data_IF_797189255692
#
_entry.id   IF_797189255692
#
_cell.length_a   1.000
_cell.length_b   1.000
_cell.length_c   1.000
_cell.angle_alpha   90.00
_cell.angle_beta   90.00
_cell.angle_gamma   90.00
#
_symmetry.space_group_name_H-M   'P 1'
#
loop_
_entity.id
_entity.type
_entity.pdbx_description
1 polymer ?
#
# COMPACT_ATOMS: atom_id res chain seq x y z
N UNK A 1 18.75 -22.91 18.37
CA UNK A 1 17.64 -22.08 17.81
C UNK A 1 16.29 -21.96 17.88
N UNK A 2 15.50 -21.65 18.21
CA UNK A 2 14.26 -21.72 18.18
C UNK A 2 13.34 -21.80 16.89
N UNK A 3 13.07 -22.37 16.07
CA UNK A 3 12.72 -21.88 14.76
C UNK A 3 11.47 -21.50 15.35
N UNK A 4 11.35 -20.20 14.21
CA UNK A 4 10.47 -18.79 13.73
C UNK A 4 9.72 -19.19 12.97
N UNK A 5 8.35 -19.08 12.91
CA UNK A 5 6.91 -19.83 12.72
C UNK A 5 5.90 -18.14 12.40
N UNK A 6 5.88 -18.21 11.49
CA UNK A 6 4.72 -16.99 11.02
C UNK A 6 3.39 -17.40 9.84
N UNK A 7 2.10 -16.92 10.67
CA UNK A 7 1.12 -17.06 10.04
C UNK A 7 1.07 -16.38 8.76
N UNK A 8 0.82 -17.19 7.35
CA UNK A 8 1.27 -16.86 6.03
C UNK A 8 -0.38 -16.69 5.30
N UNK A 9 -0.50 -15.17 4.97
CA UNK A 9 -1.72 -15.25 4.30
C UNK A 9 -2.28 -16.16 3.11
N UNK A 10 -1.13 -15.81 2.21
CA UNK A 10 -0.89 -16.80 1.04
C UNK A 10 -1.49 -18.26 1.43
N UNK A 11 -1.05 -19.20 2.10
CA UNK A 11 -1.27 -20.19 2.15
C UNK A 11 -2.11 -20.46 3.15
N UNK A 12 -2.72 -19.65 4.45
CA UNK A 12 -3.35 -19.64 5.57
C UNK A 12 -2.97 -20.27 6.45
N UNK A 13 -1.84 -20.61 6.62
CA UNK A 13 -1.07 -21.70 7.85
C UNK A 13 -0.08 -21.12 7.88
N UNK A 14 0.00 -21.47 9.46
CA UNK A 14 1.35 -20.94 10.46
C UNK A 14 2.54 -22.25 9.80
N UNK A 15 3.88 -21.21 9.05
CA UNK A 15 4.74 -21.87 8.70
C UNK A 15 6.27 -21.46 9.29
N UNK A 16 6.56 -22.57 9.22
CA UNK A 16 8.40 -22.00 9.68
C UNK A 16 9.14 -20.90 8.56
N UNK A 17 9.29 -20.00 9.12
CA UNK A 17 9.90 -18.73 8.65
C UNK A 17 11.32 -19.08 7.86
N UNK A 18 12.13 -19.37 6.54
CA UNK A 18 12.81 -19.53 6.10
C UNK A 18 13.38 -18.50 5.22
N UNK A 19 14.13 -17.33 5.48
CA UNK A 19 14.85 -16.60 4.80
C UNK A 19 15.74 -17.24 4.08
N UNK A 20 15.67 -16.35 2.36
CA UNK A 20 16.21 -16.69 1.48
C UNK A 20 18.24 -16.31 1.56
N UNK A 21 18.05 -15.07 2.80
CA UNK A 21 19.27 -14.59 2.82
C UNK A 21 19.51 -14.51 4.65
N UNK A 22 19.50 -15.27 5.60
CA UNK A 22 19.61 -14.94 6.89
C UNK A 22 20.28 -13.62 7.33
N UNK A 23 21.29 -12.84 6.17
CA UNK A 23 21.87 -11.70 6.55
C UNK A 23 21.29 -10.22 5.46
N UNK A 24 20.33 -10.75 4.71
CA UNK A 24 19.30 -9.99 4.09
C UNK A 24 17.70 -10.15 4.40
N UNK A 25 17.09 -9.99 4.96
CA UNK A 25 15.97 -10.49 5.01
C UNK A 25 15.33 -9.68 4.40
N UNK A 26 14.53 -9.49 3.55
CA UNK A 26 14.13 -8.36 2.26
C UNK A 26 12.11 -8.45 2.90
N UNK A 27 11.66 -7.29 3.59
CA UNK A 27 11.12 -6.51 3.95
C UNK A 27 10.30 -5.43 3.16
N UNK A 28 9.21 -5.75 2.91
CA UNK A 28 8.42 -4.44 2.29
C UNK A 28 7.39 -4.24 3.17
N UNK A 29 6.99 -2.84 3.83
CA UNK A 29 5.89 -2.95 4.68
C UNK A 29 5.43 -1.78 3.86
N UNK A 30 3.84 -1.98 3.76
CA UNK A 30 2.60 -0.55 3.55
C UNK A 30 2.65 0.83 4.21
N UNK A 31 3.00 1.40 3.69
CA UNK A 31 3.56 2.69 4.38
C UNK A 31 2.14 3.83 3.87
N UNK A 32 2.40 4.81 4.59
CA UNK A 32 0.45 5.59 4.80
C UNK A 32 0.74 6.18 4.00
N UNK A 33 -0.47 6.59 3.49
CA UNK A 33 -0.93 7.46 2.84
C UNK A 33 -0.92 9.40 3.47
N UNK A 34 0.11 10.47 2.87
CA UNK A 34 0.21 10.99 3.70
C UNK A 34 -0.48 12.37 3.18
N UNK A 35 -1.80 12.36 3.35
CA UNK A 35 -3.06 13.49 3.42
C UNK A 35 -3.68 13.97 4.69
N UNK A 36 -3.04 13.44 5.69
CA UNK A 36 -3.62 13.37 7.18
C UNK A 36 -3.05 12.79 7.85
N UNK A 37 -3.40 12.99 9.69
CA UNK A 37 -2.82 12.30 10.47
C UNK A 37 -3.22 11.04 10.88
N UNK A 38 -2.41 10.11 10.59
CA UNK A 38 -1.80 8.83 11.24
C UNK A 38 -2.60 8.64 12.38
N UNK A 39 -3.39 7.62 12.60
CA UNK A 39 -4.60 7.62 13.57
C UNK A 39 -3.89 6.10 14.13
N UNK A 40 -4.76 6.16 15.79
CA UNK A 40 -3.73 4.76 15.97
C UNK A 40 -4.25 3.32 15.72
N UNK A 41 -4.75 3.22 14.82
CA UNK A 41 -5.25 2.23 14.11
C UNK A 41 -4.43 1.64 13.04
N UNK A 42 -3.67 3.00 12.37
CA UNK A 42 -2.56 2.69 11.38
C UNK A 42 -1.43 2.48 12.14
N UNK A 43 -1.01 3.25 13.21
CA UNK A 43 0.33 2.63 13.87
C UNK A 43 0.18 1.10 14.70
N UNK A 44 -0.85 1.09 14.80
CA UNK A 44 -1.28 -0.55 15.66
C UNK A 44 -0.37 -1.08 14.93
N UNK A 45 -0.78 -1.39 13.12
CA UNK A 45 -0.20 -2.29 12.05
C UNK A 45 1.55 -2.15 12.21
N UNK A 46 2.19 -0.92 12.52
CA UNK A 46 3.48 -0.37 12.59
C UNK A 46 4.52 -0.96 13.81
N UNK A 47 3.57 -1.39 15.05
CA UNK A 47 3.96 -1.89 16.05
C UNK A 47 4.00 -3.33 16.11
N UNK A 48 3.54 -3.95 15.06
CA UNK A 48 3.29 -5.03 15.31
C UNK A 48 4.56 -5.68 13.78
N UNK A 49 4.79 -4.83 12.87
CA UNK A 49 5.62 -4.88 12.41
C UNK A 49 7.17 -4.32 13.09
N UNK A 50 7.24 -3.64 14.12
CA UNK A 50 8.25 -3.57 14.71
C UNK A 50 8.65 -4.53 15.73
N UNK A 51 7.62 -4.97 16.10
CA UNK A 51 7.80 -6.63 17.07
C UNK A 51 8.13 -7.62 15.85
N UNK A 52 7.97 -7.81 14.64
CA UNK A 52 8.22 -8.97 14.08
C UNK A 52 9.81 -8.68 13.96
N UNK A 53 10.32 -7.61 13.27
CA UNK A 53 11.71 -6.81 13.01
C UNK A 53 12.75 -7.28 14.61
N UNK A 54 11.97 -6.57 15.23
CA UNK A 54 12.88 -7.03 16.71
C UNK A 54 12.67 -8.70 16.44
N UNK A 55 12.04 -9.28 16.47
CA UNK A 55 11.59 -10.41 16.46
C UNK A 55 13.05 -11.59 15.44
N UNK A 56 13.01 -11.42 14.48
CA UNK A 56 14.11 -11.15 13.11
C UNK A 56 15.36 -11.14 13.79
N UNK A 57 15.62 -9.88 14.41
CA UNK A 57 16.71 -9.69 15.10
C UNK A 57 17.24 -10.47 16.19
N UNK A 58 16.65 -10.37 17.07
CA UNK A 58 16.72 -11.51 18.41
C UNK A 58 16.95 -13.33 17.67
N UNK A 59 16.54 -13.45 16.33
CA UNK A 59 16.88 -14.76 15.89
C UNK A 59 18.05 -14.57 15.07
N UNK A 60 18.77 -13.45 15.30
CA UNK A 60 20.26 -13.73 14.38
C UNK A 60 19.67 -12.82 13.17
N UNK A 61 18.92 -12.72 12.56
CA UNK A 61 18.46 -12.66 11.39
C UNK A 61 19.00 -11.13 10.98
N UNK A 62 19.03 -10.78 9.89
CA UNK A 62 19.20 -9.12 9.53
C UNK A 62 18.50 -8.44 8.01
N UNK A 63 17.36 -7.91 9.39
CA UNK A 63 16.07 -7.53 8.52
C UNK A 63 16.43 -6.12 7.16
N UNK A 64 15.67 -6.11 6.07
CA UNK A 64 16.37 -5.11 4.96
C UNK A 64 14.79 -4.99 4.98
N UNK A 65 14.40 -3.46 5.65
CA UNK A 65 13.04 -3.28 5.31
C UNK A 65 13.33 -1.93 5.09
N UNK A 66 11.92 -1.88 3.78
CA UNK A 66 11.33 -0.68 3.19
C UNK A 66 10.03 -0.28 3.91
N UNK A 67 9.70 0.81 3.52
CA UNK A 67 8.77 1.20 4.26
C UNK A 67 8.04 2.37 3.33
N UNK A 68 7.07 2.69 2.20
CA UNK A 68 6.88 3.36 1.18
C UNK A 68 6.03 4.70 1.63
N UNK A 69 5.96 6.02 1.33
CA UNK A 69 5.04 7.01 1.97
C UNK A 69 4.50 7.38 0.36
N UNK A 70 3.26 7.42 0.38
CA UNK A 70 2.26 7.57 -0.66
C UNK A 70 2.11 8.90 -0.83
N UNK A 71 2.90 9.70 -1.12
CA UNK A 71 3.09 10.81 -1.48
C UNK A 71 2.58 11.45 -2.81
N UNK A 72 2.03 11.08 -3.71
CA UNK A 72 1.16 10.78 -4.94
C UNK A 72 -0.33 10.65 -4.22
N UNK A 73 -1.58 11.55 -5.14
CA UNK A 73 -2.57 11.79 -4.78
C UNK A 73 -3.34 10.34 -5.75
N UNK A 74 -3.84 9.70 -4.56
CA UNK A 74 -5.01 8.76 -5.02
C UNK A 74 -6.39 9.24 -4.90
N UNK A 75 -7.23 8.62 -5.75
CA UNK A 75 -8.56 8.45 -6.06
C UNK A 75 -8.97 8.07 -4.64
N UNK A 76 -10.19 8.38 -4.15
CA UNK A 76 -10.57 8.11 -2.22
C UNK A 76 -11.13 7.10 -2.26
N UNK A 77 -11.69 6.05 -3.55
CA UNK A 77 -12.04 4.85 -3.25
C UNK A 77 -11.30 4.02 -4.07
N UNK A 78 -11.04 2.79 -3.88
CA UNK A 78 -10.37 1.70 -4.05
C UNK A 78 -10.71 1.28 -5.52
N UNK A 79 -11.90 1.65 -5.98
CA UNK A 79 -12.67 1.32 -7.48
C UNK A 79 -11.79 2.77 -8.53
N UNK A 80 -10.88 3.14 -8.07
CA UNK A 80 -9.74 4.47 -9.16
C UNK A 80 -11.15 4.92 -9.15
N UNK A 81 -11.93 5.81 -8.43
CA UNK A 81 -12.82 6.66 -8.33
C UNK A 81 -12.70 7.86 -7.29
N UNK A 82 -13.76 9.06 -7.23
CA UNK A 82 -13.94 10.00 -6.35
C UNK A 82 -12.56 11.12 -6.27
N UNK A 83 -13.06 12.18 -5.77
CA UNK A 83 -11.85 13.05 -5.24
C UNK A 83 -10.67 12.52 -4.66
N UNK A 84 -9.45 13.07 -5.86
CA UNK A 84 -8.45 13.12 -4.79
C UNK A 84 -8.13 13.08 -3.37
N UNK A 85 -7.23 12.66 -2.60
CA UNK A 85 -7.32 12.49 -1.14
C UNK A 85 -6.16 13.76 -0.76
N UNK A 86 -5.02 13.82 -1.68
CA UNK A 86 -4.29 15.21 -1.55
C UNK A 86 -4.47 16.96 -1.89
N UNK A 87 -5.12 16.26 -2.73
CA UNK A 87 -6.20 17.79 -3.26
C UNK A 87 -7.22 18.40 -2.18
N UNK A 88 -8.06 17.37 -1.59
CA UNK A 88 -8.88 17.77 -0.62
C UNK A 88 -8.15 17.80 0.54
N UNK A 89 -6.90 17.53 0.96
CA UNK A 89 -6.35 17.60 2.09
C UNK A 89 -5.65 19.78 1.87
N UNK A 90 -5.30 19.55 0.70
CA UNK A 90 -4.66 20.78 0.03
C UNK A 90 -5.83 21.79 0.41
N UNK A 91 -7.10 21.74 -0.48
CA UNK A 91 -8.06 22.73 -0.16
C UNK A 91 -8.72 23.09 1.10
N UNK A 92 -8.58 21.64 2.20
CA UNK A 92 -8.69 22.33 3.29
C UNK A 92 -8.02 23.21 4.24
N UNK A 93 -6.92 22.88 4.11
CA UNK A 93 -5.97 23.68 4.57
C UNK A 93 -5.25 24.79 4.14
N UNK A 94 -5.92 24.97 2.77
CA UNK A 94 -5.24 25.93 1.51
C UNK A 94 -4.15 25.95 1.77
N UNK A 95 -3.35 24.86 1.20
CA UNK A 95 -1.87 24.80 0.99
C UNK A 95 -1.76 23.89 -0.29
N UNK A 96 -0.64 23.54 -0.84
CA UNK A 96 -0.58 23.27 -2.07
C UNK A 96 -0.47 21.47 -1.79
N UNK A 97 -0.41 20.32 -2.79
CA UNK A 97 -0.81 19.18 -2.22
C UNK A 97 1.36 18.47 -1.92
N UNK A 98 1.56 18.93 -2.19
CA UNK A 98 3.39 18.81 -1.94
C UNK A 98 3.34 19.54 -0.49
N UNK A 99 2.85 20.22 0.05
CA UNK A 99 3.30 21.37 1.23
C UNK A 99 2.25 20.18 2.20
N UNK A 100 1.17 20.11 2.14
CA UNK A 100 0.61 18.62 2.35
C UNK A 100 0.89 17.29 2.85
N UNK A 101 1.65 16.89 1.64
CA UNK A 101 2.72 15.48 1.59
C UNK A 101 3.38 15.75 2.72
N UNK A 102 4.47 17.06 2.90
CA UNK A 102 5.49 17.06 3.25
C UNK A 102 5.37 17.07 4.78
N UNK A 103 4.04 17.97 5.03
CA UNK A 103 3.71 18.09 6.52
C UNK A 103 2.88 16.99 7.06
N UNK A 104 2.61 16.57 6.12
CA UNK A 104 2.04 14.58 7.11
C UNK A 104 2.81 13.44 7.18
N UNK A 105 3.96 13.74 6.10
CA UNK A 105 5.30 13.10 6.30
C UNK A 105 5.73 12.84 7.45
N UNK A 106 6.39 14.48 7.63
CA UNK A 106 6.89 14.76 8.76
C UNK A 106 6.09 14.57 10.09
N UNK A 107 5.01 14.51 10.00
CA UNK A 107 4.04 13.81 11.51
C UNK A 107 4.06 12.85 11.77
N UNK A 108 3.72 11.83 10.76
CA UNK A 108 4.05 10.14 10.43
C UNK A 108 5.66 9.67 11.36
N UNK A 109 6.40 10.24 10.77
CA UNK A 109 7.88 10.17 11.20
C UNK A 109 7.87 10.38 12.58
N UNK A 110 7.29 11.76 13.03
CA UNK A 110 7.46 12.17 14.39
C UNK A 110 6.73 11.29 15.21
N UNK A 111 5.67 10.69 14.92
CA UNK A 111 4.82 9.96 15.78
C UNK A 111 5.71 8.73 16.17
N UNK A 112 5.79 7.71 14.68
CA UNK A 112 6.90 6.28 14.52
C UNK A 112 7.85 7.05 15.25
N UNK A 113 8.74 7.88 15.23
CA UNK A 113 9.80 8.00 16.68
C UNK A 113 9.54 8.08 17.95
N UNK A 114 8.49 8.59 18.62
CA UNK A 114 7.58 8.55 19.41
C UNK A 114 7.52 7.18 20.13
N UNK A 115 6.92 6.33 19.37
CA UNK A 115 6.57 5.03 19.40
C UNK A 115 8.05 4.81 19.86
N UNK A 116 9.08 4.67 19.47
CA UNK A 116 10.31 3.81 19.94
C UNK A 116 10.17 2.41 18.48
N UNK A 117 9.58 3.02 17.63
CA UNK A 117 9.39 1.87 16.30
C UNK A 117 11.06 2.17 15.52
N UNK A 118 11.81 1.17 15.05
CA UNK A 118 12.73 1.20 14.73
C UNK A 118 12.60 1.14 13.22
N UNK A 119 13.64 2.63 12.82
CA UNK A 119 13.45 3.14 11.47
C UNK A 119 13.90 1.73 10.49
N UNK A 120 12.89 1.89 8.96
CA UNK A 120 13.18 1.13 8.49
C UNK A 120 14.23 1.32 7.89
N UNK A 121 15.45 0.44 6.61
CA UNK A 121 16.14 0.90 5.97
C UNK A 121 16.10 2.36 5.54
N UNK A 122 15.49 2.87 4.60
CA UNK A 122 14.75 3.00 3.74
C UNK A 122 13.17 3.64 3.93
N UNK A 123 12.68 5.21 4.15
CA UNK A 123 11.43 5.32 3.55
C UNK A 123 11.49 5.70 2.30
N UNK A 124 10.64 5.34 1.18
CA UNK A 124 10.94 5.85 0.07
C UNK A 124 8.94 6.22 -0.77
N UNK A 125 9.46 7.62 -1.11
CA UNK A 125 8.72 8.53 -1.51
C UNK A 125 7.88 7.51 -2.76
N UNK A 126 6.22 7.57 -3.06
CA UNK A 126 5.89 7.21 -4.70
C UNK A 126 6.33 8.43 -5.58
N UNK A 127 6.57 9.44 -5.30
CA UNK A 127 6.82 10.18 -6.22
C UNK A 127 8.17 10.32 -6.85
N UNK A 128 9.42 9.94 -5.65
CA UNK A 128 10.62 9.02 -6.49
C UNK A 128 10.54 8.44 -7.11
N UNK A 129 9.87 7.73 -7.53
CA UNK A 129 9.77 6.38 -8.42
C UNK A 129 8.97 6.48 -9.57
N UNK A 130 8.32 7.82 -10.13
CA UNK A 130 7.81 7.62 -11.39
C UNK A 130 8.17 7.51 -12.66
N UNK A 131 9.51 7.41 -12.64
CA UNK A 131 10.24 6.80 -13.84
C UNK A 131 9.85 5.46 -14.04
N UNK A 132 10.15 4.92 -13.22
CA UNK A 132 10.61 3.70 -12.94
C UNK A 132 8.83 2.73 -12.42
N UNK A 133 8.39 3.76 -12.27
CA UNK A 133 6.92 3.43 -12.75
C UNK A 133 6.38 3.33 -13.81
N UNK A 134 6.67 4.23 -14.84
CA UNK A 134 6.91 3.83 -16.27
C UNK A 134 7.51 2.82 -16.93
N UNK A 135 8.59 2.76 -16.36
CA UNK A 135 9.17 1.76 -16.37
C UNK A 135 8.56 0.00 -16.50
N UNK A 136 7.82 0.20 -15.12
CA UNK A 136 7.01 -1.12 -15.11
C UNK A 136 5.49 -1.27 -16.14
N UNK A 137 5.24 -0.13 -16.18
CA UNK A 137 3.93 0.10 -17.50
C UNK A 137 4.05 -0.24 -18.77
N UNK A 138 5.47 -0.19 -19.01
CA UNK A 138 5.95 -0.26 -20.63
C UNK A 138 6.49 -1.78 -20.58
N UNK A 139 6.49 -2.17 -19.96
CA UNK A 139 6.82 -3.77 -19.43
C UNK A 139 5.77 -4.64 -19.31
N UNK A 140 4.75 -4.33 -18.93
CA UNK A 140 3.27 -4.65 -18.54
C UNK A 140 2.73 -4.51 -19.99
N UNK A 141 2.26 -3.51 -21.08
CA UNK A 141 2.20 -3.08 -22.29
C UNK A 141 2.65 -4.21 -22.77
N UNK A 142 4.21 -4.30 -22.88
CA UNK A 142 4.62 -4.91 -23.91
C UNK A 142 4.48 -6.45 -23.91
N UNK A 143 4.21 -7.07 -22.88
CA UNK A 143 3.72 -8.12 -22.38
C UNK A 143 2.17 -8.40 -22.57
N UNK A 144 1.44 -7.58 -23.18
CA UNK A 144 0.34 -7.37 -23.45
C UNK A 144 -0.94 -7.64 -22.34
N UNK A 145 -0.49 -7.53 -20.76
CA UNK A 145 -1.71 -7.24 -20.01
C UNK A 145 -2.05 -5.91 -19.51
N UNK A 146 -1.89 -5.24 -20.76
CA UNK A 146 -2.82 -3.80 -20.61
C UNK A 146 -3.58 -3.34 -21.75
N UNK A 147 -4.75 -2.79 -21.62
CA UNK A 147 -5.24 -1.88 -22.28
C UNK A 147 -5.24 -0.51 -22.07
N UNK A 148 -5.76 0.32 -23.29
CA UNK A 148 -6.00 1.62 -22.72
C UNK A 148 -7.49 1.92 -22.87
N UNK A 149 -7.72 2.78 -21.74
CA UNK A 149 -9.47 3.65 -22.59
C UNK A 149 -8.96 4.93 -22.25
N UNK A 150 -10.39 5.90 -22.56
CA UNK A 150 -10.38 6.85 -22.77
C UNK A 150 -9.80 8.17 -21.24
N UNK A 151 -9.36 7.23 -20.35
CA UNK A 151 -9.40 7.96 -18.68
C UNK A 151 -7.80 6.89 -18.15
N UNK A 152 -7.03 6.25 -18.72
CA UNK A 152 -6.20 5.66 -18.51
C UNK A 152 -5.66 4.36 -19.10
N UNK A 153 -4.84 3.75 -18.44
CA UNK A 153 -4.25 2.43 -18.78
C UNK A 153 -4.45 1.60 -17.84
N UNK A 154 -5.21 0.46 -18.14
CA UNK A 154 -5.68 -0.66 -17.48
C UNK A 154 -5.25 -1.76 -17.65
N UNK A 155 -4.89 -2.71 -16.21
CA UNK A 155 -4.27 -4.13 -16.40
C UNK A 155 -5.69 -5.03 -16.24
N UNK A 156 -5.70 -5.74 -17.58
CA UNK A 156 -6.59 -7.01 -17.92
C UNK A 156 -6.51 -8.00 -17.00
N UNK A 157 -7.08 -8.04 -15.62
CA UNK A 157 -6.99 -9.14 -14.61
C UNK A 157 -7.01 -10.36 -15.43
N UNK A 158 -7.95 -10.60 -17.22
CA UNK A 158 -8.30 -11.97 -17.16
C UNK A 158 -7.19 -12.54 -18.00
N UNK A 159 -5.44 -11.82 -18.27
CA UNK A 159 -4.92 -12.00 -18.67
C UNK A 159 -3.53 -12.74 -17.45
N UNK A 160 -4.40 -12.63 -16.45
CA UNK A 160 -3.44 -13.30 -15.18
C UNK A 160 -4.11 -14.61 -14.55
N UNK A 161 -3.96 -15.75 -14.49
CA UNK A 161 -4.87 -16.49 -14.09
C UNK A 161 -5.23 -17.34 -13.02
N UNK A 162 -4.04 -16.50 -12.09
CA UNK A 162 -4.21 -17.05 -10.95
C UNK A 162 -4.68 -15.90 -9.99
N UNK A 163 -5.28 -14.43 -10.41
CA UNK A 163 -5.71 -12.94 -10.02
C UNK A 163 -6.44 -13.66 -8.65
N UNK A 164 -7.52 -14.22 -8.53
CA UNK A 164 -8.19 -14.70 -7.36
C UNK A 164 -8.02 -15.44 -6.68
N UNK A 165 -6.86 -16.02 -6.28
CA UNK A 165 -6.06 -17.02 -5.75
C UNK A 165 -5.69 -16.75 -4.48
N UNK A 166 -5.04 -15.08 -4.53
CA UNK A 166 -4.41 -14.97 -2.97
C UNK A 166 -5.51 -14.76 -2.01
N UNK A 167 -6.75 -13.64 -2.59
CA UNK A 167 -7.49 -13.10 -1.90
C UNK A 167 -9.04 -14.30 -1.52
N UNK A 168 -8.71 -14.95 -2.33
CA UNK A 168 -9.89 -16.29 -2.86
C UNK A 168 -11.40 -15.14 -2.74
N UNK A 169 -10.83 -14.55 -4.13
CA UNK A 169 -12.09 -13.72 -4.40
C UNK A 169 -13.19 -14.54 -6.01
N UNK A 170 -14.54 -14.13 -5.28
CA UNK A 170 -15.06 -14.83 -6.04
C UNK A 170 -15.90 -13.73 -6.95
N UNK A 171 -15.41 -13.85 -8.28
CA UNK A 171 -14.96 -13.06 -9.45
C UNK A 171 -16.40 -12.56 -10.05
N UNK A 172 -17.13 -14.02 -9.84
CA UNK A 172 -18.89 -13.83 -10.28
C UNK A 172 -19.68 -12.91 -9.51
N UNK A 173 -19.17 -12.97 -8.11
CA UNK A 173 -20.21 -12.01 -7.66
C UNK A 173 -19.82 -10.88 -7.87
N UNK A 174 -18.58 -10.62 -7.28
CA UNK A 174 -17.97 -9.27 -8.05
C UNK A 174 -18.70 -9.00 -9.28
N UNK A 175 -18.85 -9.36 -10.07
CA UNK A 175 -19.77 -8.81 -11.33
C UNK A 175 -20.96 -8.39 -11.16
N UNK A 176 -22.04 -9.44 -10.43
CA UNK A 176 -23.25 -9.63 -10.24
C UNK A 176 -24.00 -8.09 -9.25
N UNK A 177 -22.23 -7.73 -8.11
CA UNK A 177 -22.82 -6.55 -7.39
C UNK A 177 -22.01 -5.27 -7.91
N UNK A 178 -22.07 -4.90 -9.15
CA UNK A 178 -21.22 -3.99 -9.44
C UNK A 178 -22.71 -3.01 -10.16
N UNK A 179 -23.34 -3.27 -8.74
CA UNK A 179 -24.17 -1.72 -9.40
C UNK A 179 -24.38 0.15 -9.30
N UNK A 180 -22.67 0.41 -9.16
CA UNK A 180 -22.37 1.88 -9.42
C UNK A 180 -21.28 1.96 -9.93
N UNK A 181 -21.35 2.93 -10.80
CA UNK A 181 -20.58 3.52 -11.76
C UNK A 181 -18.94 2.90 -12.08
N UNK A 182 -19.86 1.64 -13.20
CA UNK A 182 -18.84 0.73 -13.60
C UNK A 182 -17.94 2.11 -14.92
N UNK A 183 -17.00 1.84 -14.87
CA UNK A 183 -16.17 2.68 -16.24
C UNK A 183 -16.43 1.58 -17.71
N UNK A 184 -17.32 2.42 -18.07
CA UNK A 184 -17.92 1.38 -19.03
C UNK A 184 -16.97 0.97 -20.18
N UNK A 185 -15.70 1.17 -20.26
CA UNK A 185 -14.59 1.12 -20.86
C UNK A 185 -13.90 -0.66 -20.72
N UNK A 186 -13.88 -0.44 -19.25
CA UNK A 186 -12.97 -1.67 -18.24
C UNK A 186 -13.87 -2.97 -19.13
N UNK A 187 -12.74 -4.09 -19.46
CA UNK A 187 -13.22 -5.42 -19.88
C UNK A 187 -13.60 -5.80 -18.82
N UNK A 188 -13.17 -5.92 -17.91
CA UNK A 188 -13.97 -6.90 -16.53
C UNK A 188 -13.66 -5.93 -15.05
N UNK A 189 -14.78 -6.04 -14.40
CA UNK A 189 -15.04 -5.74 -12.89
C UNK A 189 -13.51 -5.21 -12.06
N UNK A 190 -13.09 -6.61 -12.25
CA UNK A 190 -11.39 -6.41 -11.68
C UNK A 190 -10.42 -5.63 -11.79
N UNK A 191 -10.50 -5.25 -13.26
CA UNK A 191 -9.50 -4.41 -14.28
C UNK A 191 -9.49 -3.54 -12.84
N UNK A 192 -8.00 -3.03 -13.14
CA UNK A 192 -7.58 -1.62 -12.42
C UNK A 192 -6.77 -0.48 -13.16
N UNK A 193 -6.84 0.85 -13.06
CA UNK A 193 -6.10 1.68 -13.37
C UNK A 193 -4.36 1.64 -13.25
N UNK A 194 -3.62 1.60 -13.92
CA UNK A 194 -2.36 1.61 -13.48
C UNK A 194 -1.53 2.75 -14.03
N UNK A 195 -2.24 3.57 -14.90
CA UNK A 195 -2.11 4.99 -15.20
C UNK A 195 -3.03 5.63 -15.47
N UNK A 196 -3.66 6.54 -15.04
CA UNK A 196 -4.92 7.51 -14.77
C UNK A 196 -4.49 8.83 -15.87
N UNK A 197 -4.90 8.97 -17.36
CA UNK A 197 -4.80 9.95 -17.77
C UNK A 197 -5.79 11.35 -16.93
N UNK A 198 -5.15 12.87 -17.33
CA UNK A 198 -5.49 13.69 -16.82
C UNK A 198 -6.78 14.13 -17.61
N UNK A 199 -8.32 14.61 -17.53
CA UNK A 199 -8.78 15.09 -18.37
C UNK A 199 -8.82 16.42 -19.36
N UNK A 200 -9.23 16.70 -20.29
CA UNK A 200 -9.02 18.10 -20.88
C UNK A 200 -9.51 19.27 -20.12
N UNK A 201 -9.09 19.97 -19.55
CA UNK A 201 -9.45 21.05 -18.44
C UNK A 201 -9.40 20.71 -17.18
N UNK A 202 -9.42 19.30 -16.31
CA UNK A 202 -8.98 19.13 -15.50
C UNK A 202 -7.04 19.72 -14.79
N UNK A 203 -7.58 20.31 -13.66
CA UNK A 203 -5.92 20.87 -13.14
C UNK A 203 -5.47 19.62 -11.82
N UNK A 204 -4.97 19.08 -12.27
CA UNK A 204 -4.25 17.92 -11.26
C UNK A 204 -2.63 18.55 -10.89
N UNK A 205 -2.36 18.95 -9.83
CA UNK A 205 -1.47 19.68 -9.34
C UNK A 205 0.11 18.79 -9.71
N UNK A 206 -0.43 17.12 -9.57
CA UNK A 206 0.97 16.32 -9.10
C UNK A 206 0.51 15.06 -10.73
N UNK A 207 0.96 15.66 -11.87
CA UNK A 207 1.00 15.05 -13.09
C UNK A 207 2.04 15.12 -14.07
N UNK A 208 2.32 13.83 -14.37
CA UNK A 208 3.72 13.99 -16.02
C UNK A 208 3.08 13.20 -16.60
N UNK A 209 3.85 12.89 -17.27
CA UNK A 209 3.80 13.12 -18.90
C UNK A 209 4.60 11.06 -19.23
N UNK A 210 3.26 10.75 -19.82
CA UNK A 210 3.14 9.82 -20.49
C UNK A 210 3.26 9.42 -21.66
N UNK A 211 3.93 8.96 -22.91
CA UNK A 211 3.79 8.65 -23.84
C UNK A 211 2.58 9.77 -24.89
N UNK A 212 3.26 11.46 -24.09
CA UNK A 212 2.77 12.21 -24.55
C UNK A 212 1.04 12.62 -23.94
N UNK A 213 0.43 12.08 -22.81
CA UNK A 213 -0.42 12.55 -22.09
C UNK A 213 -0.10 12.69 -20.77
N UNK A 214 -0.94 13.72 -20.25
CA UNK A 214 -0.49 13.91 -18.80
C UNK A 214 -1.75 12.98 -17.82
N UNK A 215 -0.51 12.58 -17.22
CA UNK A 215 -1.60 11.64 -16.22
C UNK A 215 -0.44 11.23 -14.35
N UNK A 216 -1.25 10.45 -14.09
CA UNK A 216 -0.24 9.95 -12.77
C UNK A 216 -0.42 8.24 -12.44
N UNK A 217 0.03 7.80 -11.57
CA UNK A 217 0.38 6.56 -10.99
C UNK A 217 -0.92 6.05 -10.65
N UNK A 218 -1.23 4.66 -10.89
CA UNK A 218 -2.15 4.27 -9.86
C UNK A 218 -1.73 3.61 -8.81
N UNK A 219 -2.59 3.53 -7.79
CA UNK A 219 -2.01 3.55 -6.24
C UNK A 219 -1.21 2.11 -6.01
N UNK A 220 -1.88 1.20 -6.98
CA UNK A 220 -1.36 -0.53 -6.30
C UNK A 220 -0.20 -0.41 -6.76
N UNK A 221 0.74 0.51 -8.19
CA UNK A 221 1.69 0.75 -8.91
C UNK A 221 2.92 1.02 -7.68
N UNK A 222 3.16 1.58 -7.15
CA UNK A 222 3.75 2.55 -6.52
C UNK A 222 4.75 1.08 -5.57
N UNK A 223 3.92 0.36 -4.56
CA UNK A 223 4.32 -1.10 -3.81
C UNK A 223 4.91 -1.77 -4.43
N UNK A 224 4.25 -2.12 -5.83
CA UNK A 224 5.12 -3.39 -6.86
C UNK A 224 6.53 -2.44 -7.44
N UNK A 225 5.87 -1.19 -7.80
CA UNK A 225 7.73 -0.69 -8.39
C UNK A 225 8.68 -0.57 -7.27
N UNK A 226 8.38 0.25 -5.76
CA UNK A 226 9.36 0.80 -4.96
C UNK A 226 10.08 -1.12 -4.50
N UNK A 227 9.00 -2.20 -4.45
CA UNK A 227 9.75 -3.39 -3.71
C UNK A 227 10.77 -4.00 -4.60
N UNK A 228 10.11 -3.90 -5.90
CA UNK A 228 11.35 -4.35 -7.40
C UNK A 228 12.58 -3.69 -7.26
N UNK A 229 12.84 -2.17 -7.08
CA UNK A 229 13.82 -1.87 -7.68
C UNK A 229 14.47 -1.16 -5.98
N UNK A 230 14.30 -1.26 -4.90
CA UNK A 230 14.57 -1.43 -3.52
C UNK A 230 15.03 -2.80 -3.56
N UNK A 231 14.44 -3.83 -3.20
CA UNK A 231 14.58 -4.90 -2.80
C UNK A 231 14.67 -5.85 -4.14
N UNK A 232 14.08 -5.97 -5.03
CA UNK A 232 14.34 -7.26 -5.72
C UNK A 232 13.07 -8.59 -5.63
N UNK A 233 12.26 -9.35 -6.66
CA UNK A 233 11.36 -10.31 -6.21
C UNK A 233 12.75 -11.87 -6.04
N UNK A 234 12.24 -12.88 -5.04
CA UNK A 234 10.64 -12.96 -3.98
C UNK A 234 11.18 -12.00 -3.14
N UNK A 235 10.46 -11.29 -2.70
CA UNK A 235 10.12 -10.87 -1.12
C UNK A 235 10.46 -11.58 -0.21
N UNK A 236 11.03 -11.76 1.15
CA UNK A 236 10.53 -12.65 2.00
C UNK A 236 9.77 -12.46 2.90
N UNK A 237 9.25 -11.23 3.09
CA UNK A 237 8.05 -10.61 4.03
C UNK A 237 7.57 -9.58 2.99
N UNK A 238 6.41 -9.51 2.54
CA UNK A 238 5.82 -8.22 2.85
C UNK A 238 4.49 -8.34 3.66
N UNK A 239 4.11 -6.94 4.19
CA UNK A 239 3.06 -6.75 5.54
C UNK A 239 2.49 -5.79 5.00
N UNK A 240 1.04 -5.65 5.13
CA UNK A 240 -0.10 -4.56 5.53
C UNK A 240 -0.71 -4.83 6.04
N UNK A 241 -2.04 -4.27 6.09
CA UNK A 241 -3.49 -3.91 6.92
C UNK A 241 -4.59 -5.61 6.26
N UNK A 242 -5.26 -5.75 6.72
CA UNK A 242 -6.08 -7.02 6.21
C UNK A 242 -7.13 -6.31 5.22
N UNK A 243 -7.56 -5.86 4.88
CA UNK A 243 -8.02 -4.34 4.07
C UNK A 243 -7.27 -4.46 2.67
N UNK A 244 -6.15 -4.67 2.75
CA UNK A 244 -4.96 -4.86 1.26
C UNK A 244 -5.07 -6.22 0.38
N UNK A 245 -5.76 -6.94 1.42
CA UNK A 245 -5.61 -8.37 0.72
C UNK A 245 -6.76 -8.22 -0.41
N UNK A 246 -7.88 -8.15 -0.37
CA UNK A 246 -8.74 -8.64 -1.90
C UNK A 246 -8.57 -7.43 -2.65
N UNK A 247 -8.13 -6.49 -2.53
CA UNK A 247 -7.30 -5.37 -3.78
C UNK A 247 -6.15 -4.93 -3.88
N UNK A 248 -5.41 -4.16 -2.87
CA UNK A 248 -4.42 -3.53 -3.14
C UNK A 248 -2.92 -4.82 -3.33
N UNK A 249 -2.43 -5.70 -2.20
CA UNK A 249 -2.00 -6.92 -2.51
C UNK A 249 -2.03 -7.57 -3.43
N UNK A 250 -3.54 -7.75 -4.01
CA UNK A 250 -3.74 -8.85 -4.60
C UNK A 250 -3.35 -7.96 -6.14
N UNK A 251 -3.78 -6.56 -6.71
CA UNK A 251 -3.01 -6.08 -8.05
C UNK A 251 -1.84 -5.98 -7.92
N UNK A 252 -0.94 -5.88 -6.29
CA UNK A 252 0.58 -6.14 -6.05
C UNK A 252 1.11 -6.91 -6.80
N UNK A 253 0.70 -8.11 -6.85
CA UNK A 253 0.66 -9.51 -7.39
C UNK A 253 0.37 -9.21 -8.64
N UNK A 254 -0.66 -9.27 -8.83
CA UNK A 254 -0.38 -9.29 -10.56
C UNK A 254 0.18 -8.54 -11.18
N UNK A 255 0.24 -7.26 -10.99
CA UNK A 255 0.81 -6.22 -11.51
C UNK A 255 2.83 -6.95 -11.65
N UNK A 256 3.43 -6.85 -10.17
CA UNK A 256 4.54 -7.60 -10.31
C UNK A 256 4.84 -9.02 -10.79
N UNK A 257 4.21 -9.81 -10.45
CA UNK A 257 4.39 -11.14 -11.27
C UNK A 257 4.57 -11.21 -12.91
N UNK A 258 3.10 -10.40 -13.32
CA UNK A 258 3.05 -10.28 -14.81
C UNK A 258 4.17 -9.67 -15.29
N UNK A 259 4.89 -8.09 -14.72
CA UNK A 259 5.89 -8.08 -15.39
C UNK A 259 7.34 -8.49 -14.97
N UNK A 260 7.57 -8.97 -13.42
CA UNK A 260 8.97 -9.42 -13.46
C UNK A 260 9.29 -11.00 -13.83
N UNK A 261 7.71 -12.13 -13.84
CA UNK A 261 8.02 -12.90 -13.87
C UNK A 261 8.80 -14.26 -12.66
N UNK A 262 8.16 -13.78 -11.42
CA UNK A 262 8.56 -14.11 -10.57
C UNK A 262 7.56 -13.91 -9.90
N UNK A 263 7.74 -14.91 -8.45
CA UNK A 263 6.51 -14.87 -7.44
C UNK A 263 6.83 -13.75 -6.48
N UNK A 264 6.14 -12.64 -5.78
CA UNK A 264 6.46 -11.23 -5.84
C UNK A 264 7.08 -11.42 -3.94
N UNK A 265 6.22 -12.05 -3.64
CA UNK A 265 6.61 -12.41 -1.75
C UNK A 265 6.37 -14.03 -1.01
N UNK A 266 7.23 -14.32 -0.77
CA UNK A 266 6.98 -16.11 -0.03
C UNK A 266 6.09 -15.32 1.10
N UNK A 267 6.02 -14.40 1.88
CA UNK A 267 5.34 -14.45 3.37
C UNK A 267 4.82 -13.15 3.53
N UNK A 268 3.15 -13.63 3.45
CA UNK A 268 2.27 -12.30 3.66
C UNK A 268 1.67 -12.39 4.61
N UNK A 269 2.12 -11.15 5.46
CA UNK A 269 1.81 -10.59 6.37
C UNK A 269 0.76 -9.78 6.75
N UNK A 270 -0.69 -10.28 7.35
CA UNK A 270 -1.89 -9.12 7.37
C UNK A 270 -1.93 -8.86 9.35
N UNK A 271 -1.94 -7.20 9.28
CA UNK A 271 -2.71 -6.98 10.65
C UNK A 271 -3.88 -6.92 10.18
N UNK A 272 -4.85 -7.14 11.94
CA UNK A 272 -6.15 -6.50 11.76
C UNK A 272 -6.18 -5.55 11.83
N UNK A 273 -8.07 -5.22 12.30
CA UNK A 273 -7.76 -3.73 12.86
C UNK A 273 -7.88 -3.78 14.24
N UNK A 274 -7.65 -2.46 14.53
CA UNK A 274 -7.95 -2.44 16.33
C UNK A 274 -9.50 -1.91 16.20
N UNK A 275 -10.30 -2.13 17.43
CA UNK A 275 -11.46 -1.77 17.43
C UNK A 275 -11.55 -1.06 18.69
N UNK A 276 -12.49 -0.01 18.93
CA UNK A 276 -12.85 0.93 19.95
C UNK A 276 -14.35 0.55 20.03
N UNK A 277 -14.88 0.16 20.94
CA UNK A 277 -16.04 -0.45 21.80
C UNK A 277 -17.19 -1.55 20.65
N UNK A 278 -16.12 -2.25 20.29
CA UNK A 278 -16.79 -3.15 19.42
C UNK A 278 -16.82 -2.52 17.49
N UNK A 279 -16.32 -1.51 17.28
CA UNK A 279 -16.50 -0.78 16.22
C UNK A 279 -15.05 -0.57 15.50
N UNK A 280 -14.88 -0.34 14.19
CA UNK A 280 -13.73 -0.26 13.72
C UNK A 280 -13.86 1.56 13.41
N UNK A 281 -12.27 1.82 14.03
CA UNK A 281 -11.61 2.66 14.05
C UNK A 281 -12.13 3.70 12.27
N UNK A 282 -12.90 4.63 12.62
CA UNK A 282 -13.15 5.39 11.05
C UNK A 282 -13.73 6.71 11.30
N UNK A 283 -12.81 7.55 10.58
CA UNK A 283 -13.45 8.98 10.85
C UNK A 283 -14.76 9.37 10.53
N UNK A 284 -15.63 8.82 9.48
CA UNK A 284 -17.21 8.64 9.30
C UNK A 284 -18.02 8.55 11.16
N UNK A 285 -16.94 7.46 12.02
CA UNK A 285 -17.64 7.61 12.89
C UNK A 285 -17.22 8.82 14.40
N UNK A 286 -16.14 9.32 13.86
CA UNK A 286 -15.57 10.36 14.93
C UNK A 286 -15.08 9.21 16.22
N UNK A 287 -14.35 8.57 16.18
CA UNK A 287 -13.86 7.68 16.90
C UNK A 287 -12.25 7.32 16.24
N UNK A 288 -11.87 8.33 15.55
CA UNK A 288 -10.13 8.35 15.55
C UNK A 288 -9.70 9.21 16.49
N UNK A 289 -8.57 8.42 16.56
CA UNK A 289 -7.46 9.24 17.92
C UNK A 289 -6.30 9.04 17.24
N UNK A 290 -5.39 10.16 17.16
CA UNK A 290 -3.90 10.40 16.90
C UNK A 290 -3.10 10.16 18.12
N UNK A 291 -2.03 10.10 17.77
CA UNK A 291 -0.73 9.68 18.86
C UNK A 291 -0.96 10.98 19.85
N UNK A 292 -1.01 11.84 19.09
CA UNK A 292 -1.56 13.51 20.16
C UNK A 292 -2.61 13.34 21.10
N UNK A 293 -3.83 12.90 20.40
CA UNK A 293 -4.59 12.97 21.21
C UNK A 293 -4.92 12.30 22.44
N UNK A 294 -3.51 11.17 22.72
CA UNK A 294 -3.44 10.16 23.51
C UNK A 294 -2.99 11.18 24.70
N UNK A 295 -1.76 11.65 23.79
CA UNK A 295 -0.85 13.04 25.01
C UNK A 295 -1.76 13.74 25.78
N UNK A 296 -2.79 14.22 25.23
CA UNK A 296 -3.96 15.06 25.76
C UNK A 296 -4.52 14.64 26.65
N UNK A 297 -4.81 13.48 26.76
CA UNK A 297 -5.32 12.50 27.62
C UNK A 297 -5.00 11.70 28.84
N UNK A 298 -3.20 12.11 28.41
CA UNK A 298 -2.26 11.67 29.71
C UNK A 298 -1.51 10.48 29.20
N UNK A 299 -1.82 9.95 28.24
CA UNK A 299 -1.33 9.00 27.74
C UNK A 299 0.21 9.00 26.93
N UNK A 300 1.10 8.15 27.60
CA UNK A 300 2.79 8.66 26.76
C UNK A 300 1.97 7.59 25.20
N UNK A 301 3.05 7.77 24.35
CA UNK A 301 2.92 6.81 23.22
C UNK A 301 3.37 5.42 23.05
N UNK A 302 4.55 5.41 24.37
CA UNK A 302 4.57 4.08 24.76
C UNK A 302 3.58 3.38 25.36
N UNK A 303 3.01 4.01 26.28
CA UNK A 303 1.45 3.39 26.93
C UNK A 303 1.00 2.57 26.07
N UNK A 304 0.59 3.47 25.04
CA UNK A 304 0.06 2.79 23.62
C UNK A 304 0.61 1.52 22.98
N UNK A 305 2.33 1.89 22.94
CA UNK A 305 2.91 0.51 22.21
C UNK A 305 2.35 -0.88 23.27
N UNK A 306 2.39 -0.60 24.40
CA UNK A 306 2.53 -1.10 25.71
C UNK A 306 1.20 -1.89 25.84
N UNK A 307 0.20 -1.41 25.22
CA UNK A 307 -1.79 -1.95 25.16
C UNK A 307 -1.46 -2.73 24.00
N UNK A 308 -0.77 -2.49 22.91
CA UNK A 308 -0.66 -3.03 21.88
C UNK A 308 -0.51 -4.57 21.94
#
# INVERSE_FOLDING_TARGET
>A
MTKLHLFNTKTRQIEEFIPQNPKNVKIYTCGPTVYNFAHIGNFASYIYWDLLVRTLKINHLTPHRIINITDVGHLASDADDGEDKLEKGAKRENKTVWEIAKFYEAAFIKDFNALNLLPPTKFCRATDYIQEDIEVINTLISRGYTYETSDGIYFDTSKFATYADFARLDLDNLRAGARVDFNSEKRNVSDFAIWKFIKPGEDHAMQWDFQGKKGYPGWHLECSTISHFELGEPLDIHAGGIDHIPIHHTNEIAQSEAAFGKTMANYWLHANFITIDNQKISKSLGNTYSIQDLGDRGFSPLDFKLWI
#
